data_IF_071572467747
#
_entry.id   IF_071572467747
#
_cell.length_a   1.000
_cell.length_b   1.000
_cell.length_c   1.000
_cell.angle_alpha   90.00
_cell.angle_beta   90.00
_cell.angle_gamma   90.00
#
_symmetry.space_group_name_H-M   'P 1'
#
loop_
_entity.id
_entity.type
_entity.pdbx_description
1 polymer ?
#
# COMPACT_ATOMS: atom_id res chain seq x y z
N UNK A 1 -8.39 4.33 36.09
CA UNK A 1 -9.20 3.76 34.82
C UNK A 1 -8.62 2.97 34.58
N UNK A 2 -8.68 1.66 34.29
CA UNK A 2 -8.11 0.52 33.60
C UNK A 2 -7.71 0.84 32.22
N UNK A 3 -6.77 1.10 31.70
CA UNK A 3 -6.19 1.85 29.90
C UNK A 3 -6.29 0.23 29.38
N UNK A 4 -6.58 -1.03 29.77
CA UNK A 4 -6.20 -2.39 28.61
C UNK A 4 -7.68 -1.77 27.66
N UNK A 5 -7.32 -2.63 26.85
CA UNK A 5 -8.45 -2.30 25.71
C UNK A 5 -9.25 -3.83 25.53
N UNK A 6 -11.03 -3.80 25.61
CA UNK A 6 -11.56 -4.34 25.75
C UNK A 6 -11.33 -5.83 24.99
N UNK A 7 -12.11 -6.94 24.99
CA UNK A 7 -11.77 -7.79 24.46
C UNK A 7 -11.96 -7.78 22.88
N UNK A 8 -12.94 -7.04 22.12
CA UNK A 8 -13.24 -6.68 20.67
C UNK A 8 -12.04 -5.94 20.33
N UNK A 9 -11.76 -5.06 20.99
CA UNK A 9 -10.80 -3.81 20.53
C UNK A 9 -8.85 -4.91 20.36
N UNK A 10 -8.89 -5.82 21.45
CA UNK A 10 -8.00 -6.37 21.36
C UNK A 10 -7.62 -7.31 20.08
N UNK A 11 -8.81 -8.12 20.06
CA UNK A 11 -9.18 -8.54 18.44
C UNK A 11 -8.31 -7.65 17.29
N UNK A 12 -9.64 -7.00 17.31
CA UNK A 12 -8.81 -5.91 16.00
C UNK A 12 -8.14 -5.23 15.65
N UNK A 13 -7.26 -5.21 17.04
CA UNK A 13 -5.71 -4.85 17.24
C UNK A 13 -4.81 -5.76 16.58
N UNK A 14 -4.94 -7.14 16.88
CA UNK A 14 -4.54 -8.34 16.21
C UNK A 14 -4.68 -8.73 14.74
N UNK A 15 -5.60 -8.07 14.29
CA UNK A 15 -6.29 -8.55 12.90
C UNK A 15 -5.56 -7.03 11.95
N UNK A 16 -5.72 -6.64 12.49
CA UNK A 16 -5.36 -5.16 12.24
C UNK A 16 -3.67 -5.70 12.13
N UNK A 17 -2.87 -6.02 12.72
CA UNK A 17 -1.31 -6.58 12.84
C UNK A 17 -1.41 -7.61 11.93
N UNK A 18 -2.24 -8.27 11.82
CA UNK A 18 -1.92 -9.21 10.74
C UNK A 18 -2.69 -9.44 8.85
N UNK A 19 -3.32 -7.96 9.28
CA UNK A 19 -3.68 -8.05 7.51
C UNK A 19 -3.24 -8.11 6.92
N UNK A 20 -1.35 -7.27 6.74
CA UNK A 20 -0.45 -7.49 5.99
C UNK A 20 -0.32 -8.52 5.32
N UNK A 21 -0.16 -9.44 6.51
CA UNK A 21 0.03 -10.79 6.12
C UNK A 21 -1.13 -11.57 5.21
N UNK A 22 -2.19 -11.35 5.50
CA UNK A 22 -3.19 -11.85 5.03
C UNK A 22 -3.42 -11.33 3.64
N UNK A 23 -2.99 -10.20 2.83
CA UNK A 23 -2.79 -9.78 1.60
C UNK A 23 -1.45 -10.78 0.97
N UNK A 24 -0.72 -10.70 1.86
CA UNK A 24 0.48 -11.49 0.80
C UNK A 24 0.05 -13.06 1.04
N UNK A 25 -0.98 -13.55 1.88
CA UNK A 25 -1.29 -15.35 1.54
C UNK A 25 -2.96 -15.14 0.41
N UNK A 26 -3.31 -13.91 0.04
CA UNK A 26 -4.09 -13.90 -1.37
C UNK A 26 -2.99 -13.33 -2.13
N UNK A 27 -2.32 -12.97 -2.33
CA UNK A 27 -1.46 -12.77 -3.23
C UNK A 27 -0.87 -13.78 -4.05
N UNK A 28 -0.55 -14.87 -3.19
CA UNK A 28 0.00 -15.83 -4.07
C UNK A 28 -0.93 -17.09 -4.71
N UNK A 29 -2.13 -16.72 -4.19
CA UNK A 29 -3.21 -17.50 -4.55
C UNK A 29 -3.84 -16.59 -6.10
N UNK A 30 -3.19 -17.58 -6.94
CA UNK A 30 -3.10 -17.61 -8.57
C UNK A 30 -4.56 -17.02 -8.97
N UNK A 31 -5.78 -17.93 -8.25
CA UNK A 31 -7.29 -17.47 -8.50
C UNK A 31 -7.93 -16.11 -7.93
N UNK A 32 -7.16 -15.18 -7.54
CA UNK A 32 -8.02 -13.92 -6.75
C UNK A 32 -8.16 -13.19 -7.88
N UNK A 33 -7.32 -13.10 -9.21
CA UNK A 33 -7.30 -12.04 -10.27
C UNK A 33 -6.62 -10.91 -9.98
N UNK A 34 -7.11 -9.49 -9.82
CA UNK A 34 -6.38 -8.32 -9.84
C UNK A 34 -6.33 -7.54 -8.47
N UNK A 35 -5.07 -7.17 -8.39
CA UNK A 35 -4.50 -6.50 -7.16
C UNK A 35 -5.62 -5.87 -6.01
N UNK A 36 -6.89 -4.96 -6.81
CA UNK A 36 -7.96 -4.45 -6.45
C UNK A 36 -8.97 -5.16 -5.63
N UNK A 37 -9.43 -6.49 -6.36
CA UNK A 37 -9.83 -7.81 -6.31
C UNK A 37 -9.10 -8.25 -4.85
N UNK A 38 -8.26 -9.08 -4.58
CA UNK A 38 -7.46 -9.11 -3.58
C UNK A 38 -7.38 -8.34 -2.71
N UNK A 39 -7.20 -7.12 -2.14
CA UNK A 39 -7.37 -6.38 -0.91
C UNK A 39 -9.45 -6.07 -0.95
N UNK A 40 -10.22 -6.29 -1.59
CA UNK A 40 -11.63 -6.61 -0.99
C UNK A 40 -11.40 -7.88 -0.20
N UNK A 41 -11.07 -8.72 -0.73
CA UNK A 41 -10.92 -9.86 -0.34
C UNK A 41 -10.47 -10.33 0.99
N UNK A 42 -9.32 -9.34 1.29
CA UNK A 42 -9.32 -9.45 2.41
C UNK A 42 -9.32 -8.48 3.65
N UNK A 43 -9.83 -7.58 2.66
CA UNK A 43 -11.32 -6.59 3.59
C UNK A 43 -12.18 -7.72 4.56
N UNK A 44 -12.84 -8.18 3.44
CA UNK A 44 -14.14 -8.75 3.81
C UNK A 44 -13.64 -9.96 5.08
N UNK A 45 -12.36 -10.72 4.27
CA UNK A 45 -11.93 -11.97 5.36
C UNK A 45 -11.77 -11.44 6.65
N UNK A 46 -11.20 -10.24 6.99
CA UNK A 46 -10.87 -9.17 8.28
C UNK A 46 -12.46 -9.19 9.00
N UNK A 47 -13.08 -8.54 8.27
CA UNK A 47 -14.38 -8.73 9.08
C UNK A 47 -15.15 -9.63 9.45
N UNK A 48 -14.92 -10.67 8.61
CA UNK A 48 -15.52 -11.92 9.32
C UNK A 48 -14.71 -12.85 9.75
N UNK A 49 -13.91 -12.40 10.24
CA UNK A 49 -12.85 -13.12 11.46
C UNK A 49 -12.96 -12.08 12.79
N UNK A 50 -13.19 -11.35 12.45
CA UNK A 50 -13.46 -10.01 13.59
C UNK A 50 -15.30 -10.55 14.61
N UNK A 51 -15.83 -10.60 13.44
CA UNK A 51 -17.11 -10.80 13.88
C UNK A 51 -16.88 -12.22 14.83
N UNK A 52 -16.39 -13.56 13.70
CA UNK A 52 -15.99 -14.24 15.01
C UNK A 52 -15.54 -14.30 15.72
N UNK A 53 -14.29 -13.43 15.75
CA UNK A 53 -13.68 -12.98 17.22
C UNK A 53 -14.27 -12.71 18.22
N UNK A 54 -15.72 -11.66 17.63
CA UNK A 54 -16.65 -11.22 18.78
C UNK A 54 -17.41 -12.34 19.16
N UNK A 55 -18.01 -13.21 18.75
CA UNK A 55 -18.88 -14.80 19.09
C UNK A 55 -18.00 -15.40 20.02
N UNK A 56 -16.60 -15.95 19.25
CA UNK A 56 -16.12 -17.24 19.80
C UNK A 56 -14.74 -16.89 20.84
N UNK A 57 -14.46 -15.61 21.19
CA UNK A 57 -13.20 -15.31 22.24
C UNK A 57 -14.52 -14.96 23.61
N UNK A 58 -13.68 -15.43 24.59
CA UNK A 58 -14.47 -15.35 25.78
C UNK A 58 -14.24 -14.04 26.54
N UNK A 59 -15.45 -13.30 27.31
CA UNK A 59 -15.41 -12.19 27.73
C UNK A 59 -16.83 -11.44 27.61
N UNK A 60 -17.05 -10.18 28.67
CA UNK A 60 -17.97 -9.84 28.09
C UNK A 60 -17.85 -8.59 27.07
N UNK A 61 -18.86 -8.63 26.00
CA UNK A 61 -19.24 -7.98 25.19
C UNK A 61 -19.91 -6.61 25.32
N UNK A 62 -18.97 -5.54 25.75
CA UNK A 62 -19.92 -4.32 25.90
C UNK A 62 -20.03 -3.49 24.15
N UNK A 63 -20.97 -2.85 24.19
CA UNK A 63 -21.34 -2.18 22.55
C UNK A 63 -20.26 -1.54 22.37
N UNK A 64 -19.71 -0.54 23.06
CA UNK A 64 -18.69 0.55 22.93
C UNK A 64 -17.47 0.07 22.69
N UNK A 65 -17.08 -1.67 22.22
CA UNK A 65 -15.97 -2.47 22.70
C UNK A 65 -15.97 -3.05 21.54
N UNK A 66 -17.12 -3.23 21.32
CA UNK A 66 -17.61 -3.64 19.80
C UNK A 66 -17.53 -2.74 18.67
N UNK A 67 -17.89 -1.86 18.96
CA UNK A 67 -18.11 -0.59 17.87
C UNK A 67 -16.36 0.31 18.00
N UNK A 68 -15.59 0.29 18.94
CA UNK A 68 -14.36 0.81 19.27
C UNK A 68 -13.67 -0.39 18.21
N UNK A 69 -13.68 -1.74 18.62
CA UNK A 69 -12.80 -2.29 17.41
C UNK A 69 -12.93 -2.47 15.85
N UNK A 70 -14.41 -2.43 15.92
CA UNK A 70 -14.68 -2.18 14.59
C UNK A 70 -14.36 -0.46 13.88
N UNK A 71 -14.36 0.15 14.28
CA UNK A 71 -13.81 1.53 14.21
C UNK A 71 -12.08 1.39 13.55
N UNK A 72 -11.40 0.97 14.80
CA UNK A 72 -9.65 0.61 14.60
C UNK A 72 -9.48 -0.58 14.35
N UNK A 73 -10.07 -1.40 13.10
CA UNK A 73 -10.32 -1.94 11.75
C UNK A 73 -10.32 -1.27 10.96
N UNK A 74 -11.30 -0.54 10.93
CA UNK A 74 -11.81 0.27 9.76
C UNK A 74 -10.54 1.55 8.79
N UNK A 75 -9.99 2.10 10.30
CA UNK A 75 -8.86 2.53 10.24
C UNK A 75 -7.58 2.30 9.57
N UNK A 76 -7.41 0.60 10.12
CA UNK A 76 -6.05 0.02 9.70
C UNK A 76 -6.02 -0.40 8.20
N UNK A 77 -7.76 -0.69 7.85
CA UNK A 77 -7.95 -1.04 6.55
C UNK A 77 -7.39 0.35 5.57
N UNK A 78 -8.46 1.32 6.04
CA UNK A 78 -7.82 2.68 5.50
C UNK A 78 -6.14 2.89 5.07
N UNK A 79 -5.48 3.11 6.35
CA UNK A 79 -4.36 2.69 6.27
C UNK A 79 -3.95 2.21 5.48
N UNK A 80 -3.60 0.44 4.99
CA UNK A 80 -3.65 -0.12 4.30
C UNK A 80 -3.81 0.13 2.84
N UNK A 81 -5.05 0.14 2.70
CA UNK A 81 -5.42 0.69 1.44
C UNK A 81 -4.82 2.05 0.47
N UNK A 82 -4.28 2.67 1.49
CA UNK A 82 -4.07 4.02 0.80
C UNK A 82 -2.45 3.62 0.61
N UNK A 83 -1.54 2.90 1.81
CA UNK A 83 -0.52 2.49 1.52
C UNK A 83 -0.52 1.65 -0.43
N UNK A 84 -1.27 0.80 0.25
CA UNK A 84 -1.16 -0.34 -1.43
C UNK A 84 -1.46 0.59 -2.33
N UNK A 85 -2.75 1.68 -2.60
CA UNK A 85 -2.84 2.78 -3.81
C UNK A 85 -1.78 3.51 -3.93
N UNK A 86 -0.77 4.18 -2.84
CA UNK A 86 0.34 4.90 -3.16
C UNK A 86 0.88 4.20 -4.04
N UNK A 87 1.17 2.54 -3.40
CA UNK A 87 2.48 2.03 -4.21
C UNK A 87 2.17 0.55 -5.60
N UNK A 88 1.08 0.38 -5.48
CA UNK A 88 0.11 0.06 -6.71
C UNK A 88 -0.30 0.91 -7.72
N UNK A 89 -0.71 1.68 -7.44
CA UNK A 89 -1.22 2.72 -8.41
C UNK A 89 -0.71 4.53 -8.63
N UNK A 90 0.63 4.86 -7.35
CA UNK A 90 0.44 6.00 -7.72
C UNK A 90 1.67 6.61 -9.06
N UNK A 91 2.12 5.53 -9.67
CA UNK A 91 2.50 5.59 -10.96
C UNK A 91 1.15 5.74 -12.53
N UNK A 92 0.09 5.00 -12.15
CA UNK A 92 -0.54 4.32 -13.01
C UNK A 92 -1.73 5.88 -13.29
N UNK A 93 -2.09 6.63 -11.99
CA UNK A 93 -3.02 7.49 -11.46
C UNK A 93 -1.95 8.87 -11.63
N UNK A 94 -0.60 9.05 -11.71
CA UNK A 94 -0.19 10.02 -12.29
C UNK A 94 0.04 10.17 -13.56
N UNK A 95 0.46 8.84 -14.53
CA UNK A 95 -0.35 8.45 -16.25
C UNK A 95 -1.63 9.16 -16.48
N UNK A 96 -2.44 8.31 -15.75
CA UNK A 96 -4.08 8.91 -15.93
C UNK A 96 -4.33 10.46 -15.76
N UNK A 97 -4.00 10.92 -14.30
CA UNK A 97 -4.11 12.56 -14.16
C UNK A 97 -3.31 13.49 -15.52
N UNK A 98 -2.01 12.67 -16.28
CA UNK A 98 -1.34 13.94 -16.97
C UNK A 98 -2.53 13.58 -18.28
N UNK A 99 -3.42 12.65 -18.56
CA UNK A 99 -4.20 12.72 -19.82
C UNK A 99 -5.59 13.25 -19.55
N UNK A 100 -5.95 13.09 -17.84
CA UNK A 100 -7.27 14.26 -17.59
C UNK A 100 -6.86 15.45 -17.83
N UNK A 101 -5.50 16.25 -17.52
CA UNK A 101 -5.43 17.50 -17.24
C UNK A 101 -5.19 17.86 -19.07
N UNK A 102 -4.69 16.86 -19.67
CA UNK A 102 -4.55 17.66 -20.86
C UNK A 102 -5.97 18.27 -21.45
N UNK A 103 -7.02 17.28 -21.18
CA UNK A 103 -9.00 17.41 -21.57
C UNK A 103 -9.27 17.29 -23.09
N UNK A 104 -8.09 16.52 -23.61
CA UNK A 104 -8.16 16.30 -25.38
C UNK A 104 -7.51 14.98 -25.42
N UNK A 105 -7.90 13.90 -26.63
CA UNK A 105 -7.24 12.68 -26.71
C UNK A 105 -6.06 13.37 -27.13
N UNK A 106 -4.45 12.05 -26.72
CA UNK A 106 -3.33 12.55 -27.22
C UNK A 106 -3.35 11.13 -27.90
N UNK A 107 -2.00 11.31 -28.60
CA UNK A 107 -1.13 9.84 -28.90
C UNK A 107 -0.32 9.79 -28.20
N UNK A 108 0.39 8.58 -28.12
CA UNK A 108 1.37 7.88 -27.40
C UNK A 108 2.62 8.80 -26.35
N UNK A 109 3.52 9.04 -28.01
CA UNK A 109 4.41 9.93 -28.21
C UNK A 109 3.65 11.24 -27.10
N UNK A 110 2.77 11.81 -26.96
CA UNK A 110 1.77 12.76 -26.72
C UNK A 110 1.92 13.15 -24.83
N UNK A 111 0.94 12.08 -24.51
CA UNK A 111 0.83 11.11 -23.32
C UNK A 111 2.24 11.24 -22.75
N UNK A 112 3.30 10.16 -23.27
CA UNK A 112 4.55 9.95 -22.27
C UNK A 112 4.79 11.83 -22.25
N UNK A 113 4.99 12.67 -23.06
CA UNK A 113 5.72 13.64 -22.89
C UNK A 113 4.98 14.67 -22.02
N UNK A 114 3.36 14.25 -21.97
CA UNK A 114 2.96 15.32 -20.71
C UNK A 114 2.89 14.60 -19.67
N UNK A 115 2.66 13.26 -19.35
CA UNK A 115 3.71 12.52 -18.09
C UNK A 115 4.81 12.88 -18.15
N UNK A 116 5.87 13.58 -18.52
CA UNK A 116 7.19 14.27 -18.21
C UNK A 116 6.95 15.74 -18.14
N UNK A 117 6.18 16.00 -18.08
CA UNK A 117 5.52 17.88 -18.07
C UNK A 117 6.66 18.44 -18.88
N UNK A 118 6.59 18.23 -20.38
CA UNK A 118 7.31 18.41 -21.38
C UNK A 118 9.17 18.20 -21.56
N UNK A 119 9.51 17.81 -20.16
CA UNK A 119 10.73 17.34 -20.09
C UNK A 119 11.40 16.25 -20.94
N UNK A 120 12.48 16.07 -21.40
CA UNK A 120 13.41 14.83 -22.23
C UNK A 120 13.51 13.95 -20.86
N UNK A 121 13.58 12.78 -21.42
CA UNK A 121 13.86 11.55 -20.58
C UNK A 121 15.17 11.46 -19.99
N UNK A 122 16.09 12.44 -20.49
CA UNK A 122 17.83 12.65 -19.01
C UNK A 122 17.06 13.65 -18.27
N UNK A 123 16.60 14.90 -18.15
CA UNK A 123 15.95 15.60 -17.52
C UNK A 123 14.70 15.12 -16.46
N UNK A 124 13.88 14.05 -16.82
CA UNK A 124 13.17 13.62 -16.12
C UNK A 124 14.08 12.29 -15.20
N UNK A 125 15.07 11.87 -15.82
CA UNK A 125 15.64 11.48 -15.13
C UNK A 125 16.40 11.17 -13.89
N UNK A 126 17.35 12.95 -14.07
CA UNK A 126 17.78 13.76 -13.51
C UNK A 126 17.39 14.00 -12.00
N UNK A 127 16.38 14.25 -12.48
CA UNK A 127 15.17 14.70 -11.57
C UNK A 127 14.80 14.16 -10.30
N UNK A 128 14.65 12.72 -11.09
CA UNK A 128 13.94 11.26 -9.75
C UNK A 128 15.56 11.20 -9.07
N UNK A 129 16.81 11.04 -9.88
CA UNK A 129 18.10 10.43 -9.56
C UNK A 129 18.55 11.73 -8.29
N UNK A 130 17.93 13.17 -8.31
CA UNK A 130 18.13 14.03 -7.27
C UNK A 130 17.59 13.57 -5.97
N UNK A 131 16.29 13.45 -6.33
CA UNK A 131 16.05 12.92 -4.56
C UNK A 131 16.15 11.40 -4.61
N UNK A 132 16.65 10.69 -5.26
CA UNK A 132 17.37 9.23 -4.64
C UNK A 132 18.71 9.67 -3.72
N UNK A 133 19.16 10.46 -4.33
CA UNK A 133 20.68 10.98 -3.67
C UNK A 133 20.05 11.83 -2.62
N UNK A 134 19.22 13.16 -1.99
CA UNK A 134 18.49 13.72 -0.83
C UNK A 134 17.63 12.94 -0.33
N UNK A 135 17.56 12.03 -0.42
CA UNK A 135 16.77 10.82 0.47
C UNK A 135 18.15 9.76 1.26
N UNK A 136 19.20 9.92 0.53
CA UNK A 136 20.13 8.99 1.08
C UNK A 136 20.52 7.48 0.72
N UNK A 137 19.61 7.41 -0.63
CA UNK A 137 19.32 5.97 -1.09
C UNK A 137 20.26 5.23 -2.47
N UNK A 138 20.57 6.39 -2.91
CA UNK A 138 21.62 6.00 -4.01
C UNK A 138 22.62 7.13 -3.25
N UNK A 139 24.19 6.51 -3.74
CA UNK A 139 25.09 7.32 -3.38
C UNK A 139 26.16 6.98 -5.15
N UNK A 140 27.45 7.77 -5.00
CA UNK A 140 28.43 7.76 -5.96
C UNK A 140 29.59 7.01 -6.12
N UNK A 141 29.99 5.95 -6.80
CA UNK A 141 31.12 5.17 -5.77
C UNK A 141 31.37 5.43 -7.53
N UNK A 142 33.32 5.62 -7.76
CA UNK A 142 33.96 5.03 -8.88
C UNK A 142 33.02 5.90 -10.07
N UNK A 143 32.55 7.12 -10.36
CA UNK A 143 31.47 7.84 -10.84
C UNK A 143 30.49 6.88 -11.48
N UNK A 144 29.90 5.83 -10.70
CA UNK A 144 29.14 5.12 -11.28
C UNK A 144 27.91 4.99 -10.12
N UNK A 145 26.52 4.90 -10.13
CA UNK A 145 25.58 5.09 -9.37
C UNK A 145 25.58 3.53 -8.29
N UNK A 146 25.78 3.98 -7.24
CA UNK A 146 25.48 2.46 -6.54
C UNK A 146 24.34 2.40 -5.16
N UNK A 147 23.47 1.92 -4.95
CA UNK A 147 22.57 1.80 -4.01
C UNK A 147 23.32 1.87 -2.76
N UNK A 148 22.49 2.59 -1.68
CA UNK A 148 23.17 2.49 -0.26
C UNK A 148 22.74 0.93 0.53
N UNK A 149 23.06 0.43 1.60
CA UNK A 149 22.42 0.07 1.91
C UNK A 149 20.82 0.00 3.07
N UNK A 150 20.59 1.41 2.98
CA UNK A 150 19.17 2.01 3.18
C UNK A 150 18.11 1.61 1.41
N UNK A 151 18.93 2.00 0.82
CA UNK A 151 18.10 1.84 -0.57
C UNK A 151 17.91 0.74 -0.96
N UNK A 152 18.95 -0.13 -0.48
CA UNK A 152 18.93 -2.31 -0.74
C UNK A 152 17.49 -2.04 0.07
N UNK A 153 17.51 -1.89 1.22
CA UNK A 153 16.49 -2.20 2.52
C UNK A 153 15.12 -1.46 1.75
N UNK A 154 14.92 -0.39 1.30
CA UNK A 154 13.79 0.73 0.80
C UNK A 154 13.34 -0.64 -0.58
N UNK A 155 14.42 -0.85 -1.47
CA UNK A 155 13.96 -1.98 -2.46
C UNK A 155 13.02 -2.91 -2.60
N UNK A 156 13.59 -3.87 -1.46
CA UNK A 156 13.20 -5.33 -0.96
C UNK A 156 11.71 -4.28 -0.27
N UNK A 157 11.97 -3.78 0.61
CA UNK A 157 10.40 -3.17 0.88
C UNK A 157 9.05 -2.93 -0.08
N UNK A 158 9.56 -2.29 -1.34
CA UNK A 158 8.71 -1.87 -2.22
C UNK A 158 8.93 -3.26 -3.30
N UNK A 159 9.52 -4.17 -3.39
CA UNK A 159 9.29 -5.37 -3.75
C UNK A 159 8.35 -6.82 -3.05
N UNK A 160 8.31 -6.56 -1.69
CA UNK A 160 7.74 -7.21 -0.95
C UNK A 160 5.82 -6.64 -1.19
N UNK A 161 5.88 -4.92 -1.15
CA UNK A 161 4.30 -4.52 -0.99
C UNK A 161 4.43 -4.96 -3.25
N UNK A 162 4.31 -4.87 -4.18
CA UNK A 162 4.99 -5.41 -5.07
C UNK A 162 4.02 -6.95 -5.00
N UNK A 163 4.72 -7.20 -4.10
CA UNK A 163 4.47 -9.22 -4.35
C UNK A 163 3.15 -9.09 -3.66
N UNK A 164 2.65 -8.16 -2.43
CA UNK A 164 1.44 -8.67 -1.54
C UNK A 164 0.44 -7.89 -2.82
N UNK A 165 0.56 -6.74 -3.40
CA UNK A 165 -0.38 -6.41 -4.15
C UNK A 165 -0.25 -6.97 -5.83
N UNK A 166 0.37 -7.90 -5.98
CA UNK A 166 0.62 -8.72 -6.84
C UNK A 166 0.70 -8.27 -7.93
N UNK A 167 1.78 -7.02 -8.29
CA UNK A 167 2.48 -6.36 -9.22
C UNK A 167 4.08 -6.81 -9.84
N UNK A 168 4.48 -8.02 -8.92
CA UNK A 168 5.77 -8.41 -9.11
C UNK A 168 6.11 -9.52 -9.95
#
# INVERSE_FOLDING_TARGET
>A
MNMLPGPAQAAAIGLSIAFPLLLLGYARLAATGGSGRRFRLGCVSLVVLFAVACIALPGERHIDDVIGGLLLLATAMMFCYILFSLLAWGFTLTLLTALVKTGRPLTLEQWAAAYMQGSDLGTFAHNRLKLLFGSGLVVTEDARLAPTPKGVAVAHLVKLVRLSTGLG
#
